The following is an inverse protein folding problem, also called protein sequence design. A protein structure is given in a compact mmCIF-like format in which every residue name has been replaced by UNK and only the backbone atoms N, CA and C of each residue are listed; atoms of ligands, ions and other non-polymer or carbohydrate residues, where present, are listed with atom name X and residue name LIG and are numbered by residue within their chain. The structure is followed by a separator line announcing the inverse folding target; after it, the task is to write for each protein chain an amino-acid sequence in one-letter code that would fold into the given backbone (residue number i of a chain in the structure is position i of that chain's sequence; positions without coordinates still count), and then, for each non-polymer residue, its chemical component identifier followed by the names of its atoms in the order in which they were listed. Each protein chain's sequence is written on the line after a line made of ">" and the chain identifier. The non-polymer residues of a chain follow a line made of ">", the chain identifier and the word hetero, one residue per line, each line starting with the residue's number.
data_IF_044623270015
#
_entry.id   IF_044623270015
#
_cell.length_a   1.000
_cell.length_b   1.000
_cell.length_c   1.000
_cell.angle_alpha   90.00
_cell.angle_beta   90.00
_cell.angle_gamma   90.00
#
_symmetry.space_group_name_H-M   'P 1'
#
loop_
_entity.id
_entity.type
_entity.pdbx_description
1 polymer ?
#
# COMPACT_ATOMS: atom_id res chain seq x y z
N UNK A 1 12.22 7.52 14.75
CA UNK A 1 10.86 6.22 14.93
C UNK A 1 10.76 6.50 13.40
N UNK A 2 10.62 5.54 12.58
CA UNK A 2 10.50 5.08 11.68
C UNK A 2 9.47 5.74 10.70
N UNK A 3 10.26 6.39 9.63
CA UNK A 3 9.20 7.60 9.00
C UNK A 3 8.87 7.29 7.45
N UNK A 4 7.78 6.70 7.88
CA UNK A 4 6.80 5.64 6.67
C UNK A 4 5.70 6.40 6.67
N UNK A 5 5.61 7.23 5.66
CA UNK A 5 4.37 8.08 5.50
C UNK A 5 3.01 7.04 5.01
N UNK A 6 3.80 5.72 4.02
CA UNK A 6 2.65 4.76 3.63
C UNK A 6 2.00 4.25 4.49
N UNK A 7 3.12 3.68 5.56
CA UNK A 7 2.49 2.81 6.73
C UNK A 7 1.37 3.25 7.65
N UNK A 8 2.00 4.87 7.86
CA UNK A 8 1.07 5.41 8.91
C UNK A 8 -0.18 5.38 8.40
N UNK A 9 -0.15 5.79 6.70
CA UNK A 9 -1.44 6.01 5.98
C UNK A 9 -2.31 5.02 6.48
N UNK A 10 -2.18 3.54 5.93
CA UNK A 10 -2.62 2.74 5.95
C UNK A 10 -3.07 2.49 7.51
N UNK A 11 -2.33 2.17 8.34
CA UNK A 11 -2.53 2.36 9.62
C UNK A 11 -3.92 3.25 10.48
N UNK A 12 -3.45 4.56 10.16
CA UNK A 12 -4.91 5.57 10.09
C UNK A 12 -5.81 5.94 9.50
N UNK A 13 -6.15 4.79 8.48
CA UNK A 13 -7.00 4.92 7.40
C UNK A 13 -7.75 3.37 6.78
N UNK A 14 -8.47 2.59 7.77
CA UNK A 14 -8.59 1.35 7.60
C UNK A 14 -9.34 1.06 6.57
N UNK A 15 -10.05 2.00 6.17
CA UNK A 15 -10.92 1.75 5.59
C UNK A 15 -10.72 2.67 3.86
N UNK A 16 -9.44 2.85 3.78
CA UNK A 16 -8.87 3.30 2.31
C UNK A 16 -7.63 2.19 1.61
N UNK A 17 -7.91 2.12 0.75
CA UNK A 17 -7.00 1.26 0.36
C UNK A 17 -5.78 1.94 -0.23
N UNK A 18 -4.57 2.22 0.13
CA UNK A 18 -3.52 2.64 -0.14
C UNK A 18 -2.95 2.12 -1.01
N UNK A 19 -2.08 2.41 -1.58
CA UNK A 19 -1.43 1.45 -3.73
C UNK A 19 -0.17 2.12 -3.23
N UNK A 20 0.84 1.24 -2.94
CA UNK A 20 2.56 1.78 -3.14
C UNK A 20 2.48 1.98 -4.74
N UNK A 21 3.87 2.64 -4.75
CA UNK A 21 4.77 2.87 -6.14
C UNK A 21 5.12 1.59 -6.34
N UNK A 22 5.55 1.40 -8.14
CA UNK A 22 5.42 0.40 -8.75
C UNK A 22 7.04 -0.32 -8.27
N UNK A 23 7.68 1.07 -7.68
CA UNK A 23 9.45 0.67 -6.94
C UNK A 23 9.04 0.20 -5.71
N UNK A 24 8.30 0.08 -4.71
CA UNK A 24 7.93 -0.28 -3.35
C UNK A 24 7.07 -1.93 -3.21
N UNK A 25 6.27 -2.03 -4.40
CA UNK A 25 5.10 -2.86 -4.19
C UNK A 25 5.99 -4.36 -4.27
N UNK A 26 6.87 -4.62 -5.21
CA UNK A 26 7.47 -5.94 -5.06
C UNK A 26 8.28 -6.30 -4.08
N UNK A 27 8.64 -5.66 -3.21
CA UNK A 27 9.71 -5.76 -1.90
C UNK A 27 8.13 -6.10 -0.86
N UNK A 28 7.07 -4.70 -0.97
CA UNK A 28 6.08 -5.52 0.06
C UNK A 28 5.27 -6.87 -0.39
N UNK A 29 5.30 -7.34 -1.87
CA UNK A 29 4.76 -8.56 -1.83
C UNK A 29 5.79 -9.81 -1.36
N UNK A 30 7.11 -9.83 -1.80
CA UNK A 30 7.99 -10.47 -1.41
C UNK A 30 7.99 -10.05 0.72
N UNK A 31 7.87 -9.10 1.11
CA UNK A 31 8.01 -9.31 2.66
C UNK A 31 6.84 -10.16 3.24
N UNK A 32 5.69 -9.77 1.97
CA UNK A 32 3.97 -10.61 2.96
C UNK A 32 4.61 -12.38 2.87
N UNK A 33 5.66 -12.55 2.11
CA UNK A 33 5.41 -14.28 1.99
C UNK A 33 6.68 -14.62 3.26
N UNK A 34 6.90 -13.79 4.28
CA UNK A 34 7.67 -13.98 5.07
C UNK A 34 6.67 -14.19 6.49
N UNK A 35 5.54 -14.97 5.96
CA UNK A 35 4.53 -14.89 6.87
C UNK A 35 4.66 -15.01 8.58
N UNK A 36 5.42 -15.24 9.35
CA UNK A 36 5.64 -15.24 10.54
C UNK A 36 6.49 -13.79 10.80
N UNK A 37 6.87 -12.76 10.06
CA UNK A 37 7.78 -11.64 10.26
C UNK A 37 6.61 -10.72 10.01
N UNK A 38 5.64 -10.72 8.90
CA UNK A 38 4.95 -10.00 8.54
C UNK A 38 4.15 -10.49 9.26
N UNK A 39 3.18 -10.93 10.01
CA UNK A 39 2.65 -10.81 11.21
C UNK A 39 2.76 -10.16 12.57
N UNK A 40 4.11 -10.45 12.91
CA UNK A 40 4.29 -9.69 13.72
C UNK A 40 4.69 -8.30 13.53
N UNK A 41 5.21 -8.04 12.64
CA UNK A 41 5.07 -6.76 12.05
C UNK A 41 3.67 -5.69 11.92
N UNK A 42 2.87 -6.62 11.42
CA UNK A 42 1.94 -5.88 12.00
C UNK A 42 1.16 -5.54 12.67
N UNK A 43 0.96 -6.78 13.63
CA UNK A 43 0.95 -6.38 15.14
C UNK A 43 1.45 -5.06 15.47
N UNK A 44 2.65 -5.27 15.66
CA UNK A 44 3.59 -4.22 16.05
C UNK A 44 3.10 -2.60 15.88
N UNK A 45 3.18 -2.89 14.33
CA UNK A 45 2.73 -1.40 13.49
C UNK A 45 1.38 -0.96 13.79
N UNK A 46 0.44 -1.85 13.72
CA UNK A 46 -0.92 -1.68 13.35
C UNK A 46 -1.79 -1.86 13.99
N UNK A 47 -1.34 -3.10 15.22
CA UNK A 47 -2.45 -3.78 16.21
C UNK A 47 -3.39 -4.58 15.59
N UNK A 48 -3.01 -5.34 14.22
CA UNK A 48 -4.25 -5.82 13.62
C UNK A 48 -3.28 -6.36 12.34
N UNK A 49 -3.36 -7.76 11.64
CA UNK A 49 -2.91 -7.73 10.75
C UNK A 49 -3.72 -7.52 9.43
N UNK A 50 -2.70 -6.35 8.38
CA UNK A 50 -2.99 -5.80 7.39
C UNK A 50 -3.15 -6.96 6.35
N UNK A 51 -4.26 -7.25 5.76
CA UNK A 51 -4.85 -7.71 4.55
C UNK A 51 -4.07 -7.43 3.08
N UNK A 52 -3.55 -8.26 2.43
CA UNK A 52 -3.07 -8.18 1.13
C UNK A 52 -4.83 -8.29 0.33
N UNK A 53 -5.27 -7.08 -0.40
CA UNK A 53 -6.45 -6.87 -1.07
C UNK A 53 -5.66 -6.74 -2.86
N UNK A 54 -6.31 -7.59 -3.47
CA UNK A 54 -5.55 -7.10 -5.02
C UNK A 54 -6.18 -5.90 -5.60
N UNK A 55 -5.53 -5.09 -6.26
CA UNK A 55 -6.57 -3.69 -6.67
C UNK A 55 -6.61 -4.07 -7.96
N UNK A 56 -8.19 -3.83 -8.55
CA UNK A 56 -8.32 -4.12 -10.02
C UNK A 56 -7.83 -2.89 -10.74
N UNK A 57 -7.21 -3.47 -12.09
CA UNK A 57 -6.67 -2.92 -13.14
C UNK A 57 -7.49 -1.56 -13.64
N UNK A 58 -8.96 -1.70 -13.72
CA UNK A 58 -9.59 -0.18 -13.15
C UNK A 58 -9.40 0.69 -12.61
N UNK A 59 -9.11 0.68 -11.76
CA UNK A 59 -9.14 1.26 -10.19
C UNK A 59 -7.30 1.77 -10.42
N UNK A 60 -6.47 1.14 -10.75
CA UNK A 60 -5.17 1.35 -10.87
C UNK A 60 -5.39 2.43 -12.17
N UNK A 61 -5.32 1.92 -13.34
CA UNK A 61 -5.69 2.49 -14.38
C UNK A 61 -6.62 3.60 -14.55
N UNK A 62 -7.53 4.16 -14.37
CA UNK A 62 -8.55 5.20 -14.20
C UNK A 62 -7.58 6.43 -12.87
N UNK A 63 -6.27 6.13 -12.39
CA UNK A 63 -5.64 6.96 -11.52
C UNK A 63 -6.71 7.11 -10.58
N UNK A 64 -7.69 6.69 -10.19
CA UNK A 64 -8.20 6.49 -8.71
C UNK A 64 -7.96 5.88 -7.72
N UNK A 65 -7.48 5.27 -7.40
CA UNK A 65 -6.12 4.52 -6.66
C UNK A 65 -5.22 5.62 -6.15
N UNK A 66 -3.93 6.23 -7.17
CA UNK A 66 -3.62 7.51 -6.99
C UNK A 66 -3.92 8.29 -5.83
N UNK A 67 -5.47 8.76 -6.77
CA UNK A 67 -6.50 9.88 -5.84
C UNK A 67 -6.95 9.72 -4.66
N UNK A 68 -6.81 8.62 -4.20
CA UNK A 68 -7.13 8.11 -2.70
C UNK A 68 -5.55 7.93 -1.45
N UNK A 69 -4.76 7.39 -2.51
CA UNK A 69 -3.54 7.73 -2.17
C UNK A 69 -2.78 8.73 -1.24
N UNK A 70 -2.69 9.35 -2.39
CA UNK A 70 -1.65 10.57 -2.12
C UNK A 70 -2.04 11.93 -0.83
N UNK A 71 -3.57 12.19 -0.82
CA UNK A 71 -4.15 12.79 0.18
C UNK A 71 -3.79 12.29 1.96
N UNK A 72 -4.04 10.75 1.45
CA UNK A 72 -4.16 10.09 2.96
C UNK A 72 -2.45 10.05 3.22
N UNK A 73 -1.68 9.98 2.28
CA UNK A 73 -0.29 10.44 2.83
C UNK A 73 0.41 11.39 3.55
N UNK A 74 -0.10 12.21 2.57
CA UNK A 74 0.03 13.68 3.25
C UNK A 74 -0.79 14.50 4.56
N UNK A 75 -2.05 13.80 4.85
CA UNK A 75 -2.93 13.51 6.29
C UNK A 75 -1.91 13.12 6.71
N UNK A 76 -0.86 12.37 7.17
CA UNK A 76 0.11 11.20 7.96
C UNK A 76 0.72 12.50 9.19
N UNK A 77 1.24 13.69 7.86
CA UNK A 77 2.32 14.86 8.59
C UNK A 77 3.61 14.00 8.46
N UNK A 78 3.73 13.07 7.82
CA UNK A 78 5.41 12.44 7.23
C UNK A 78 5.77 13.45 5.98
N UNK A 79 6.99 13.45 5.32
CA UNK A 79 7.60 13.61 4.15
C UNK A 79 6.55 12.90 3.08
N UNK A 80 6.34 13.40 1.71
CA UNK A 80 6.15 12.24 1.07
C UNK A 80 6.90 12.80 0.30
N UNK A 81 7.71 11.39 -0.29
CA UNK A 81 8.94 11.36 -1.50
C UNK A 81 8.10 11.18 -2.42
N UNK A 82 7.16 11.95 -4.03
CA UNK A 82 6.47 11.98 -4.73
C UNK A 82 7.50 11.26 -5.90
N UNK A 83 8.43 10.91 -5.51
CA UNK A 83 9.77 9.63 -6.40
C UNK A 83 9.00 8.23 -6.43
N UNK A 84 8.58 7.92 -4.96
CA UNK A 84 8.17 6.86 -4.75
C UNK A 84 6.89 7.01 -4.36
N UNK A 85 5.84 7.64 -5.03
CA UNK A 85 3.95 7.98 -5.21
C UNK A 85 3.01 7.97 -6.04
N UNK A 86 4.16 8.23 -7.12
CA UNK A 86 3.34 9.39 -8.29
C UNK A 86 3.21 7.94 -9.15
N UNK A 87 3.48 6.89 -8.89
CA UNK A 87 2.57 5.49 -10.01
C UNK A 87 2.32 4.53 -9.35
N UNK A 88 1.72 3.26 -10.15
CA UNK A 88 0.76 2.11 -9.63
C UNK A 88 0.45 1.20 -10.68
N UNK A 89 0.83 -0.10 -10.12
CA UNK A 89 0.88 -1.14 -11.37
C UNK A 89 -0.14 -2.13 -10.40
N UNK A 90 -1.01 -3.17 -11.66
CA UNK A 90 -1.85 -3.99 -10.98
C UNK A 90 -1.55 -4.81 -10.94
N UNK A 91 -1.33 -5.94 -10.10
CA UNK A 91 -0.74 -7.30 -9.64
C UNK A 91 -1.41 -8.41 -10.34
N UNK A 92 -2.85 -7.98 -10.76
CA UNK A 92 -3.46 -8.91 -11.48
C UNK A 92 -3.26 -8.97 -13.19
N UNK A 93 -3.06 -10.02 -13.74
CA UNK A 93 -2.93 -9.90 -15.09
C UNK A 93 -4.21 -9.32 -15.85
N UNK A 94 -4.09 -9.04 -16.97
CA UNK A 94 -5.46 -8.68 -17.90
C UNK A 94 -6.52 -8.94 -17.85
N UNK A 95 -6.72 -10.55 -17.59
CA UNK A 95 -7.92 -11.14 -17.49
C UNK A 95 -7.54 -12.44 -15.65
N UNK A 96 -7.70 -12.13 -14.23
CA UNK A 96 -7.29 -12.45 -13.53
C UNK A 96 -8.60 -14.34 -13.79
N UNK A 97 -7.77 -14.67 -13.54
CA UNK A 97 -8.28 -16.61 -13.87
C UNK A 97 -9.40 -16.51 -12.58
N UNK A 98 -11.16 -16.69 -13.10
CA UNK A 98 -11.91 -16.60 -12.37
C UNK A 98 -12.40 -17.91 -12.13
#
# INVERSE_FOLDING_TARGET
>A
MPRSSGLKAVTDNPAIRIVPDISVDPGWHAFIEHTIEYAEFCDRIAGRFLHHVPIMIEDISSGAAMARTIPALHATGYPVDMEFWDTGESCCPPQPCV
#
